data_IF_983955996854
#
_entry.id   IF_983955996854
#
_cell.length_a   1.000
_cell.length_b   1.000
_cell.length_c   1.000
_cell.angle_alpha   90.00
_cell.angle_beta   90.00
_cell.angle_gamma   90.00
#
_symmetry.space_group_name_H-M   'P 1'
#
loop_
_entity.id
_entity.type
_entity.pdbx_description
1 polymer ?
#
# COMPACT_ATOMS: atom_id res chain seq x y z
N UNK A 1 40.99 26.73 -28.01
CA UNK A 1 41.46 25.10 -27.21
C UNK A 1 40.72 25.29 -25.89
N UNK A 2 40.89 25.84 -24.80
CA UNK A 2 40.39 25.86 -23.50
C UNK A 2 39.05 26.22 -23.14
N UNK A 3 37.95 26.39 -24.16
CA UNK A 3 36.75 26.60 -23.92
C UNK A 3 35.96 25.16 -24.71
N UNK A 4 36.77 24.97 -25.34
CA UNK A 4 35.53 24.10 -25.72
C UNK A 4 36.21 22.09 -25.16
N UNK A 5 37.36 22.76 -24.13
CA UNK A 5 37.34 21.36 -23.10
C UNK A 5 36.85 21.52 -22.17
N UNK A 6 36.13 23.00 -21.76
CA UNK A 6 35.33 23.51 -20.72
C UNK A 6 33.60 22.48 -20.90
N UNK A 7 33.56 22.97 -22.59
CA UNK A 7 32.26 22.64 -22.39
C UNK A 7 32.30 20.96 -22.33
N UNK A 8 33.03 20.54 -22.67
CA UNK A 8 33.51 18.69 -22.64
C UNK A 8 33.14 18.34 -21.36
N UNK A 9 33.75 18.65 -20.42
CA UNK A 9 33.80 18.47 -19.49
C UNK A 9 32.10 19.31 -18.25
N UNK A 10 31.92 19.61 -18.67
CA UNK A 10 30.17 20.45 -18.45
C UNK A 10 29.19 19.22 -19.19
N UNK A 11 29.13 18.88 -20.06
CA UNK A 11 28.61 17.62 -20.72
C UNK A 11 28.58 16.47 -20.12
N UNK A 12 29.66 15.84 -19.88
CA UNK A 12 29.82 14.72 -18.94
C UNK A 12 29.18 14.20 -17.57
N UNK A 13 28.84 15.63 -17.22
CA UNK A 13 28.01 15.12 -15.86
C UNK A 13 26.33 15.45 -15.67
N UNK A 14 25.72 14.96 -16.57
CA UNK A 14 24.46 14.68 -16.73
C UNK A 14 24.19 13.41 -16.36
N UNK A 15 24.56 12.80 -15.21
CA UNK A 15 24.49 11.34 -15.29
C UNK A 15 23.06 11.44 -14.93
N UNK A 16 21.99 10.48 -15.28
CA UNK A 16 20.68 10.25 -15.15
C UNK A 16 20.65 9.91 -14.03
N UNK A 17 20.18 10.73 -12.90
CA UNK A 17 20.17 10.01 -11.38
C UNK A 17 18.52 9.48 -12.26
N UNK A 18 18.40 8.11 -11.47
CA UNK A 18 17.07 7.27 -11.67
C UNK A 18 17.10 6.87 -10.60
N UNK A 19 16.02 8.34 -10.11
CA UNK A 19 15.74 8.20 -8.19
C UNK A 19 14.37 7.74 -8.78
N UNK A 20 13.93 6.46 -7.61
CA UNK A 20 12.58 6.18 -7.50
C UNK A 20 11.79 7.27 -6.99
N UNK A 21 9.93 7.24 -7.68
CA UNK A 21 9.13 8.13 -6.68
C UNK A 21 9.42 8.00 -5.35
N UNK A 22 9.50 8.27 -4.50
CA UNK A 22 8.93 8.59 -2.93
C UNK A 22 7.64 8.50 -2.45
N UNK A 23 7.18 7.74 -3.13
CA UNK A 23 6.05 7.06 -2.92
C UNK A 23 5.06 6.52 -4.65
N UNK A 24 3.57 6.18 -4.20
CA UNK A 24 2.54 5.87 -4.98
C UNK A 24 2.40 7.14 -5.37
N UNK A 25 2.41 7.25 -7.03
CA UNK A 25 2.01 9.04 -7.39
C UNK A 25 0.23 9.31 -7.25
N UNK A 26 -0.06 10.35 -6.99
CA UNK A 26 -1.42 11.06 -6.96
C UNK A 26 -2.31 11.08 -8.13
N UNK A 27 -2.22 9.82 -8.85
CA UNK A 27 -3.08 9.73 -10.28
C UNK A 27 -4.58 8.86 -10.01
N UNK A 28 -5.55 9.20 -10.77
CA UNK A 28 -6.65 8.22 -10.64
C UNK A 28 -6.04 6.97 -10.63
N UNK A 29 -5.97 6.40 -11.74
CA UNK A 29 -5.56 4.67 -12.07
C UNK A 29 -4.85 3.90 -10.98
N UNK A 30 -3.54 5.19 -10.18
CA UNK A 30 -2.93 4.46 -9.75
C UNK A 30 -3.27 4.56 -7.98
N UNK A 31 -3.94 5.35 -7.76
CA UNK A 31 -5.26 5.76 -6.58
C UNK A 31 -6.28 5.02 -6.36
N UNK A 32 -6.31 4.49 -7.30
CA UNK A 32 -7.87 3.31 -7.30
C UNK A 32 -7.02 1.98 -7.33
N UNK A 33 -6.56 1.66 -8.06
CA UNK A 33 -5.59 0.54 -8.41
C UNK A 33 -4.92 -0.47 -6.98
N UNK A 34 -4.61 1.05 -7.01
CA UNK A 34 -3.18 0.41 -5.81
C UNK A 34 -1.88 -0.64 -6.16
N UNK A 35 -1.87 -0.96 -7.55
CA UNK A 35 -1.35 -1.25 -8.59
C UNK A 35 -0.07 -0.52 -8.90
N UNK A 36 0.92 -1.54 -8.61
CA UNK A 36 2.58 -0.89 -8.87
C UNK A 36 2.30 -1.09 -10.58
N UNK A 37 2.33 -2.19 -11.42
CA UNK A 37 2.16 -2.57 -12.58
C UNK A 37 1.25 -1.39 -13.37
N UNK A 38 1.08 -0.10 -12.75
CA UNK A 38 0.56 1.04 -13.41
C UNK A 38 1.73 1.64 -14.31
N UNK A 39 3.04 1.23 -14.06
CA UNK A 39 4.61 1.89 -13.96
C UNK A 39 4.71 0.40 -14.99
N UNK A 40 5.49 0.91 -15.96
CA UNK A 40 6.39 0.22 -16.77
C UNK A 40 7.59 -0.81 -16.04
N UNK A 41 8.13 -0.25 -15.54
CA UNK A 41 9.31 -0.12 -14.52
C UNK A 41 8.91 -1.70 -13.93
N UNK A 42 7.62 -1.87 -13.20
CA UNK A 42 6.97 -2.70 -12.17
C UNK A 42 6.40 -4.22 -12.78
N UNK A 43 7.33 -4.37 -14.18
CA UNK A 43 6.34 -5.41 -14.98
C UNK A 43 7.01 -6.79 -14.45
N UNK A 44 6.08 -7.68 -14.84
CA UNK A 44 6.41 -9.01 -14.01
C UNK A 44 6.86 -9.44 -12.61
N UNK A 45 6.89 -8.38 -12.07
CA UNK A 45 6.98 -8.35 -10.78
C UNK A 45 5.51 -8.47 -8.96
N UNK A 46 4.83 -9.18 -10.00
CA UNK A 46 3.15 -9.70 -9.56
C UNK A 46 3.52 -10.46 -8.46
N UNK A 47 3.40 -10.92 -7.21
CA UNK A 47 3.22 -11.80 -6.64
C UNK A 47 1.98 -12.43 -6.24
N UNK A 48 1.44 -13.70 -6.40
CA UNK A 48 0.49 -14.29 -6.06
C UNK A 48 0.32 -15.35 -4.93
N UNK A 49 1.03 -15.18 -3.98
CA UNK A 49 1.33 -16.31 -2.75
C UNK A 49 1.03 -15.23 -2.15
N UNK A 50 1.20 -16.27 -0.75
CA UNK A 50 0.58 -15.27 0.91
C UNK A 50 2.09 -14.27 1.20
N UNK A 51 1.69 -13.14 1.11
CA UNK A 51 2.55 -12.01 1.20
C UNK A 51 2.99 -12.35 2.73
N UNK A 52 4.51 -12.06 3.04
CA UNK A 52 4.92 -12.53 4.66
C UNK A 52 4.73 -10.53 5.32
N UNK A 53 3.99 -10.20 5.20
CA UNK A 53 3.69 -9.12 5.55
C UNK A 53 1.88 -9.20 6.42
N UNK A 54 1.53 -8.73 7.38
CA UNK A 54 0.55 -8.30 8.05
C UNK A 54 -0.22 -6.74 8.05
N UNK A 55 -1.20 -6.19 8.24
CA UNK A 55 -1.58 -5.45 9.06
C UNK A 55 -1.88 -5.50 10.57
N UNK A 56 -1.24 -4.95 11.79
CA UNK A 56 -2.33 -5.38 13.12
C UNK A 56 -2.36 -3.98 13.60
N UNK A 57 -3.87 -3.74 13.85
CA UNK A 57 -5.09 -3.05 14.32
C UNK A 57 -4.65 -3.12 15.61
N UNK A 58 -4.55 -1.75 16.62
CA UNK A 58 -4.50 -1.98 18.54
C UNK A 58 -5.69 -2.05 19.00
N UNK A 59 -6.72 -1.85 18.05
CA UNK A 59 -8.13 -1.48 18.55
C UNK A 59 -9.19 -2.58 18.25
N UNK A 60 -10.10 -2.93 18.70
CA UNK A 60 -10.74 -3.92 18.60
C UNK A 60 -12.16 -3.22 17.51
N UNK A 61 -12.10 -2.32 17.66
CA UNK A 61 -13.47 -1.49 17.38
C UNK A 61 -12.49 0.08 17.35
N UNK A 62 -13.97 1.15 16.90
CA UNK A 62 -13.57 2.13 16.67
C UNK A 62 -14.47 2.93 17.56
N UNK A 63 -13.96 4.36 17.78
CA UNK A 63 -15.27 5.30 18.00
C UNK A 63 -15.24 6.17 17.18
N UNK A 64 -16.40 7.30 16.46
CA UNK A 64 -16.27 8.37 15.54
C UNK A 64 -15.57 9.40 16.66
N UNK A 65 -14.63 10.16 15.32
CA UNK A 65 -13.68 11.04 15.92
C UNK A 65 -12.32 10.37 16.86
N UNK A 66 -12.10 9.35 17.29
CA UNK A 66 -11.60 8.93 18.02
C UNK A 66 -9.92 8.50 17.62
N UNK A 67 -8.88 8.68 17.03
CA UNK A 67 -8.22 8.10 16.91
C UNK A 67 -7.50 6.33 16.81
N UNK A 68 -7.16 5.72 16.24
CA UNK A 68 -6.34 4.52 16.24
C UNK A 68 -5.55 4.22 15.69
N UNK A 69 -4.31 3.52 16.56
CA UNK A 69 -3.14 3.04 16.10
C UNK A 69 -3.50 1.89 15.21
N UNK A 70 -2.50 1.44 13.85
CA UNK A 70 -2.44 0.28 13.29
C UNK A 70 -0.90 0.82 12.50
N UNK A 71 -0.31 -0.81 12.22
CA UNK A 71 0.89 -0.99 12.02
C UNK A 71 0.74 -2.17 10.84
N UNK A 72 1.79 -1.54 9.73
CA UNK A 72 1.87 -2.72 8.67
C UNK A 72 3.55 -3.41 8.85
N UNK A 73 3.71 -4.38 9.43
CA UNK A 73 5.01 -5.12 9.63
C UNK A 73 5.38 -6.34 8.86
N UNK A 74 6.64 -6.71 8.58
CA UNK A 74 7.06 -7.83 8.42
C UNK A 74 6.43 -8.90 9.57
N UNK A 75 6.59 -10.67 9.15
CA UNK A 75 6.14 -11.46 9.53
C UNK A 75 7.23 -12.07 10.56
N UNK A 76 8.52 -12.05 9.94
CA UNK A 76 9.64 -12.16 10.58
C UNK A 76 11.00 -10.87 10.64
N UNK A 77 11.74 -10.83 11.12
CA UNK A 77 12.96 -9.40 11.42
C UNK A 77 13.58 -9.22 10.13
N UNK A 78 13.22 -10.53 8.93
CA UNK A 78 14.20 -10.63 7.39
C UNK A 78 13.22 -9.92 6.94
N UNK A 79 11.80 -9.69 6.67
CA UNK A 79 10.72 -9.85 6.20
C UNK A 79 10.38 -7.69 5.90
N UNK A 80 11.72 -7.12 5.19
CA UNK A 80 11.38 -5.71 5.20
C UNK A 80 10.82 -5.30 4.03
N UNK A 81 10.23 -4.44 3.79
CA UNK A 81 9.55 -3.53 2.76
C UNK A 81 10.12 -2.44 1.94
N UNK A 82 10.09 -1.77 1.18
CA UNK A 82 10.56 -0.59 0.67
C UNK A 82 9.91 0.38 0.52
N UNK A 83 8.25 0.01 -0.24
CA UNK A 83 6.89 0.99 -0.48
C UNK A 83 5.65 0.02 -0.38
N UNK A 84 4.31 1.08 -0.01
CA UNK A 84 3.06 0.35 0.50
C UNK A 84 2.14 1.15 0.00
N UNK A 85 1.01 0.88 -0.42
CA UNK A 85 0.09 1.63 -0.21
C UNK A 85 -0.77 1.48 0.47
N UNK A 86 -1.69 1.70 1.38
CA UNK A 86 -2.54 1.30 2.29
C UNK A 86 -3.83 2.16 2.56
N UNK A 87 -4.81 1.68 2.59
CA UNK A 87 -6.38 2.61 1.99
C UNK A 87 -7.16 1.73 3.77
N UNK A 88 -7.83 2.35 3.49
CA UNK A 88 -8.99 2.07 4.66
C UNK A 88 -10.80 1.98 3.93
N UNK A 89 -10.98 0.55 3.98
CA UNK A 89 -11.95 0.43 2.88
C UNK A 89 -12.82 0.17 3.56
N UNK A 90 -14.73 0.41 3.71
CA UNK A 90 -15.43 -0.42 4.20
C UNK A 90 -15.81 -1.13 3.61
N UNK A 91 -15.44 -2.86 4.53
CA UNK A 91 -15.94 -3.99 4.28
C UNK A 91 -17.37 -4.25 4.35
N UNK A 92 -17.98 -3.60 5.37
CA UNK A 92 -19.58 -3.92 5.61
C UNK A 92 -20.40 -2.88 5.82
N UNK A 93 -21.53 -2.08 5.32
CA UNK A 93 -22.15 -0.77 5.82
C UNK A 93 -22.44 0.05 4.45
N UNK A 94 -23.12 1.26 4.65
CA UNK A 94 -23.50 2.28 4.02
C UNK A 94 -22.48 2.41 2.69
N UNK A 95 -21.44 2.55 3.01
CA UNK A 95 -20.39 3.08 2.37
C UNK A 95 -19.58 1.33 1.52
N UNK A 96 -20.15 0.15 1.75
CA UNK A 96 -19.32 -0.70 1.03
C UNK A 96 -18.65 -0.69 0.01
N UNK A 97 -17.00 -0.85 0.35
CA UNK A 97 -15.83 -0.73 -1.01
C UNK A 97 -15.82 0.42 -1.04
N UNK A 98 -15.99 1.68 -0.98
CA UNK A 98 -15.69 2.90 -0.42
C UNK A 98 -14.51 2.88 0.92
N UNK A 99 -13.84 4.17 0.67
CA UNK A 99 -12.87 4.87 1.20
C UNK A 99 -13.27 4.98 2.15
N UNK A 100 -12.76 5.06 3.56
CA UNK A 100 -13.67 5.49 4.76
C UNK A 100 -13.00 5.98 5.63
N UNK A 101 -12.83 6.87 6.32
CA UNK A 101 -12.10 8.49 7.49
C UNK A 101 -10.38 8.58 7.00
N UNK A 102 -10.18 8.59 7.57
CA UNK A 102 -8.88 9.21 7.32
C UNK A 102 -7.32 8.72 7.76
N UNK A 103 -6.37 9.15 7.50
CA UNK A 103 -4.95 8.97 8.12
C UNK A 103 -4.42 10.09 8.56
N UNK A 104 -3.98 10.45 10.02
CA UNK A 104 -3.28 11.19 10.77
C UNK A 104 -1.96 11.18 10.70
N UNK A 105 -1.12 12.58 10.97
CA UNK A 105 0.13 12.43 11.33
C UNK A 105 0.12 12.84 12.62
N UNK A 106 0.31 11.86 13.54
CA UNK A 106 0.40 12.67 15.24
C UNK A 106 2.08 12.19 15.58
N UNK A 107 2.65 11.51 14.83
CA UNK A 107 4.26 11.05 15.07
C UNK A 107 5.08 12.29 13.73
N UNK A 108 6.15 12.72 13.94
CA UNK A 108 6.86 12.85 12.95
C UNK A 108 7.74 11.37 12.15
N UNK A 109 7.90 10.85 13.11
CA UNK A 109 8.90 9.48 13.12
C UNK A 109 8.57 8.35 11.96
N UNK A 110 7.27 9.09 10.72
CA UNK A 110 7.15 7.83 9.75
C UNK A 110 7.88 8.22 8.68
N UNK A 111 7.87 7.19 8.17
CA UNK A 111 8.41 6.77 6.58
C UNK A 111 7.33 6.42 5.99
N UNK A 112 6.21 6.97 5.62
CA UNK A 112 5.29 7.19 5.24
C UNK A 112 4.47 8.69 4.90
N UNK A 113 4.16 9.22 4.02
CA UNK A 113 3.14 9.96 3.19
C UNK A 113 1.76 10.35 3.01
N UNK A 114 1.00 10.82 3.29
CA UNK A 114 -0.87 10.80 2.10
C UNK A 114 -0.17 10.62 0.89
N UNK A 115 -1.03 9.83 0.06
CA UNK A 115 -0.69 9.45 -1.32
C UNK A 115 -1.16 10.84 -2.38
N UNK A 116 -2.74 11.01 -1.36
CA UNK A 116 -3.20 12.28 -2.35
C UNK A 116 -3.41 13.67 -0.92
N UNK A 117 -3.16 14.40 -0.51
CA UNK A 117 -3.04 15.75 0.51
C UNK A 117 -4.70 15.88 0.38
N UNK A 118 -5.24 15.72 -0.83
CA UNK A 118 -6.88 16.16 -0.90
C UNK A 118 -7.36 15.40 0.11
N UNK A 119 -7.22 14.10 0.11
CA UNK A 119 -8.31 12.70 0.42
C UNK A 119 -7.96 12.15 1.64
N UNK A 120 -6.48 12.43 1.95
CA UNK A 120 -6.10 11.86 2.95
C UNK A 120 -6.36 10.08 3.66
N UNK A 121 -7.16 9.73 2.65
CA UNK A 121 -7.38 8.38 2.89
C UNK A 121 -6.93 7.17 1.85
N UNK A 122 -5.63 7.81 2.01
CA UNK A 122 -4.89 6.40 1.41
C UNK A 122 -3.39 7.24 1.97
N UNK A 123 -2.64 6.41 1.74
CA UNK A 123 -1.40 6.66 2.62
C UNK A 123 -0.19 5.75 1.63
N UNK A 124 1.38 6.25 1.73
CA UNK A 124 2.41 5.67 0.51
C UNK A 124 3.41 6.00 1.16
N UNK A 125 4.82 5.15 1.28
CA UNK A 125 5.80 5.13 1.77
C UNK A 125 6.61 6.53 1.07
N UNK A 126 7.19 7.39 1.93
CA UNK A 126 8.20 8.76 1.74
C UNK A 126 9.59 8.70 1.21
N UNK A 127 10.02 7.13 1.62
CA UNK A 127 11.40 7.08 0.73
C UNK A 127 11.23 5.47 0.26
N UNK A 128 12.51 4.81 0.25
CA UNK A 128 12.64 3.32 -0.61
C UNK A 128 13.53 2.80 0.66
N UNK A 129 13.71 3.29 1.68
CA UNK A 129 14.59 2.75 2.56
C UNK A 129 13.77 1.49 3.12
N UNK A 130 14.51 -0.17 3.28
CA UNK A 130 14.00 -0.85 3.67
C UNK A 130 13.61 -0.98 5.56
N UNK A 131 12.15 -0.85 5.79
CA UNK A 131 11.16 -1.20 6.72
C UNK A 131 10.44 -2.17 7.09
N UNK A 132 10.57 -2.43 8.53
CA UNK A 132 10.45 -3.88 9.31
C UNK A 132 8.66 -3.56 9.57
N UNK A 133 8.69 -1.89 10.39
CA UNK A 133 7.27 -1.88 10.54
C UNK A 133 7.43 -0.39 9.59
N UNK A 134 5.78 0.50 10.28
CA UNK A 134 5.18 1.60 10.43
C UNK A 134 4.19 1.47 10.64
N UNK A 135 4.15 2.55 11.57
CA UNK A 135 3.20 3.06 12.18
C UNK A 135 2.03 3.89 11.87
N UNK A 136 0.91 3.91 11.84
CA UNK A 136 0.05 4.68 11.31
C UNK A 136 -1.13 5.02 12.05
N UNK A 137 -2.18 6.16 12.33
CA UNK A 137 -3.33 6.64 13.03
C UNK A 137 -4.15 6.72 11.84
N UNK A 138 -5.53 6.67 12.14
CA UNK A 138 -6.80 6.56 11.43
C UNK A 138 -8.01 6.93 12.48
N UNK A 139 -8.57 7.75 11.79
CA UNK A 139 -10.28 8.35 12.38
C UNK A 139 -11.06 7.86 11.38
N UNK A 140 -12.42 8.08 11.59
CA UNK A 140 -13.50 8.73 11.08
C UNK A 140 -14.15 9.35 11.81
N UNK A 141 -14.34 10.33 10.72
CA UNK A 141 -15.21 11.66 11.31
C UNK A 141 -16.22 11.15 11.06
N UNK A 142 -17.24 11.01 9.87
CA UNK A 142 -17.97 11.41 8.74
C UNK A 142 -19.11 10.16 9.68
N UNK A 143 -18.86 9.10 9.72
CA UNK A 143 -20.16 7.71 10.03
C UNK A 143 -19.25 6.87 10.90
N UNK A 144 -20.05 6.40 11.97
CA UNK A 144 -19.67 4.82 12.81
C UNK A 144 -20.77 3.93 12.80
N UNK A 145 -20.93 3.61 11.26
CA UNK A 145 -22.17 2.33 10.93
C UNK A 145 -21.13 1.77 9.64
N UNK A 146 -19.78 1.87 9.71
CA UNK A 146 -19.22 1.17 8.81
C UNK A 146 -17.83 -0.17 9.38
N UNK A 147 -17.93 -1.14 8.81
CA UNK A 147 -17.04 -2.20 9.45
C UNK A 147 -15.90 -1.85 8.68
N UNK A 148 -14.55 -1.37 8.86
CA UNK A 148 -13.50 -0.91 8.46
C UNK A 148 -12.42 -1.81 7.99
N UNK A 149 -11.70 -1.96 7.03
CA UNK A 149 -11.12 -3.05 6.73
C UNK A 149 -9.66 -2.14 6.22
N UNK A 150 -8.58 -2.58 6.64
CA UNK A 150 -6.95 -1.89 6.13
C UNK A 150 -6.41 -2.34 5.10
N UNK A 151 -6.30 -2.27 4.07
CA UNK A 151 -6.13 -3.20 2.88
C UNK A 151 -4.55 -2.12 2.06
N UNK A 152 -4.16 -3.04 2.28
CA UNK A 152 -2.32 -2.56 1.48
C UNK A 152 -1.59 -3.67 0.03
N UNK A 153 -0.98 -2.49 -0.47
CA UNK A 153 -0.25 -3.19 -1.39
C UNK A 153 1.28 -2.86 -0.74
N UNK A 154 2.21 -4.07 -0.69
CA UNK A 154 3.37 -3.98 -0.33
C UNK A 154 4.60 -4.13 -1.48
N UNK A 155 5.58 -3.46 -1.78
CA UNK A 155 6.70 -3.72 -2.68
C UNK A 155 7.77 -3.82 -1.33
N UNK A 156 8.65 -5.04 -1.69
CA UNK A 156 9.45 -5.25 -1.37
C UNK A 156 10.83 -5.15 -2.12
N UNK A 157 10.99 -5.59 -3.87
CA UNK A 157 11.86 -4.53 -4.41
C UNK A 157 11.10 -4.45 -5.75
N UNK A 158 11.72 -3.70 -6.93
CA UNK A 158 10.66 -3.20 -8.30
C UNK A 158 10.12 -4.47 -8.43
N UNK A 159 10.29 -5.72 -8.96
CA UNK A 159 10.02 -7.04 -9.38
C UNK A 159 9.39 -7.61 -8.43
N UNK A 160 8.89 -7.52 -6.95
CA UNK A 160 8.13 -8.22 -5.89
C UNK A 160 7.18 -7.80 -5.12
N UNK A 161 6.47 -7.65 -5.34
CA UNK A 161 5.04 -6.88 -4.75
C UNK A 161 3.92 -7.39 -4.35
N UNK A 162 2.78 -7.31 -3.90
CA UNK A 162 1.70 -8.17 -3.69
C UNK A 162 0.81 -7.30 -3.48
N UNK A 163 -0.42 -6.88 -3.87
CA UNK A 163 -1.22 -5.83 -4.90
C UNK A 163 -2.48 -5.73 -3.97
N UNK A 164 -3.47 -5.29 -3.04
CA UNK A 164 -4.57 -4.88 -2.07
C UNK A 164 -4.41 -6.43 -1.12
N UNK A 165 -3.27 -7.64 -1.01
CA UNK A 165 -2.95 -8.94 -0.72
C UNK A 165 -3.17 -8.58 0.94
N UNK A 166 -2.67 -7.51 1.38
CA UNK A 166 -2.32 -7.45 2.78
C UNK A 166 -3.63 -6.98 3.45
N UNK A 167 -4.59 -8.01 3.94
CA UNK A 167 -5.78 -7.14 4.51
C UNK A 167 -5.73 -7.40 6.19
N UNK A 168 -6.33 -6.12 6.97
CA UNK A 168 -6.51 -6.06 8.15
C UNK A 168 -7.53 -7.20 8.70
N UNK A 169 -7.87 -7.77 9.90
CA UNK A 169 -9.20 -8.14 10.16
C UNK A 169 -9.98 -6.53 10.35
N UNK A 170 -11.35 -6.63 9.63
CA UNK A 170 -12.30 -5.56 9.95
C UNK A 170 -12.26 -5.40 11.40
N UNK A 171 -12.62 -3.89 11.73
CA UNK A 171 -13.23 -3.04 12.88
C UNK A 171 -14.10 -2.86 12.95
N UNK A 172 -15.52 -3.53 13.41
CA UNK A 172 -16.68 -2.51 13.65
C UNK A 172 -16.80 -1.11 14.54
N UNK A 173 -17.55 -0.33 14.42
CA UNK A 173 -17.23 0.89 15.14
C UNK A 173 -18.42 -0.07 16.92
N UNK A 174 -17.71 0.76 17.95
CA UNK A 174 -17.66 -0.13 19.08
C UNK A 174 -19.14 -0.09 19.74
N UNK A 175 -19.85 1.09 19.14
CA UNK A 175 -21.50 1.08 19.03
C UNK A 175 -22.57 -0.43 18.57
N UNK A 176 -22.22 -0.65 17.94
CA UNK A 176 -22.29 -1.82 17.14
C UNK A 176 -22.16 -3.41 17.52
N UNK A 177 -20.47 -3.65 17.33
CA UNK A 177 -19.75 -4.38 18.24
C UNK A 177 -18.34 -4.32 19.03
N UNK A 178 -18.64 -3.73 19.98
CA UNK A 178 -17.30 -3.62 21.08
C UNK A 178 -16.19 -4.75 21.12
N UNK A 179 -16.23 -5.71 20.52
CA UNK A 179 -15.37 -6.88 21.16
C UNK A 179 -14.91 -7.26 19.84
N UNK A 180 -15.43 -6.60 18.57
CA UNK A 180 -14.36 -6.60 17.34
C UNK A 180 -15.39 -7.93 16.67
N UNK A 181 -14.70 -8.21 15.40
CA UNK A 181 -15.20 -9.36 14.82
C UNK A 181 -14.46 -10.68 15.21
N UNK A 182 -15.44 -11.83 15.56
CA UNK A 182 -14.67 -13.08 16.13
C UNK A 182 -14.29 -13.91 14.94
N UNK A 183 -15.18 -13.82 14.18
CA UNK A 183 -15.04 -14.99 12.82
C UNK A 183 -14.67 -14.77 11.61
N UNK A 184 -13.59 -13.86 11.71
CA UNK A 184 -13.20 -13.48 10.46
C UNK A 184 -12.51 -14.75 9.44
N UNK A 185 -12.93 -14.82 8.15
CA UNK A 185 -12.15 -15.64 7.48
C UNK A 185 -11.71 -14.96 6.34
N UNK A 186 -10.27 -14.89 6.58
CA UNK A 186 -10.07 -14.02 5.07
C UNK A 186 -10.52 -14.57 3.55
N UNK A 187 -10.26 -13.97 2.97
CA UNK A 187 -10.41 -13.94 1.50
C UNK A 187 -9.13 -14.89 0.38
N UNK A 188 -9.78 -15.85 0.12
CA UNK A 188 -8.89 -16.66 -0.30
C UNK A 188 -7.72 -15.94 -1.39
N UNK A 189 -6.51 -16.19 -1.47
CA UNK A 189 -5.61 -15.52 -2.35
C UNK A 189 -5.70 -16.05 -3.98
N UNK A 190 -6.25 -14.89 -4.36
CA UNK A 190 -5.88 -15.25 -6.02
C UNK A 190 -4.25 -16.23 -6.24
N UNK A 191 -5.22 -17.66 -6.72
CA UNK A 191 -4.26 -18.13 -7.35
C UNK A 191 -3.27 -17.77 -8.34
N UNK A 192 -2.41 -17.97 -9.16
CA UNK A 192 -1.80 -17.45 -10.13
C UNK A 192 -2.72 -17.97 -11.04
N UNK A 193 -2.97 -17.47 -12.19
CA UNK A 193 -3.05 -18.12 -13.60
C UNK A 193 -2.72 -19.18 -14.01
N UNK A 194 -3.18 -20.54 -14.44
CA UNK A 194 -2.40 -21.26 -14.98
C UNK A 194 -1.71 -20.82 -16.11
N UNK A 195 -0.55 -21.65 -16.01
CA UNK A 195 0.42 -21.14 -17.22
C UNK A 195 -0.45 -21.75 -18.77
N UNK A 196 -0.71 -21.29 -19.40
CA UNK A 196 -0.88 -21.53 -21.10
C UNK A 196 0.62 -21.73 -21.53
N UNK A 197 0.56 -22.75 -21.79
CA UNK A 197 1.48 -23.53 -22.78
C UNK A 197 0.99 -22.87 -24.03
N UNK A 198 1.86 -22.21 -24.33
CA UNK A 198 2.40 -21.67 -26.11
C UNK A 198 2.04 -22.82 -26.85
N UNK A 199 0.80 -23.40 -27.63
CA UNK A 199 0.83 -24.26 -28.48
C UNK A 199 1.32 -23.32 -29.72
N UNK A 200 2.31 -23.81 -30.44
CA UNK A 200 2.93 -22.76 -31.81
C UNK A 200 2.48 -23.91 -32.80
N UNK A 201 1.05 -23.44 -33.56
CA UNK A 201 0.69 -23.61 -34.29
C UNK A 201 1.55 -23.53 -35.80
N UNK A 202 1.86 -24.95 -36.24
CA UNK A 202 2.94 -25.24 -37.22
C UNK A 202 2.13 -25.36 -38.21
N UNK A 203 1.66 -23.95 -38.91
CA UNK A 203 1.69 -23.58 -40.11
C UNK A 203 1.95 -24.62 -40.97
N UNK A 204 1.85 -26.02 -41.55
CA UNK A 204 2.34 -26.91 -42.78
C UNK A 204 1.90 -25.81 -43.99
#
# INVERSE_FOLDING_TARGET
MRFLQVLFNMLSLITLVISWPDGAPCIHAVFESMNPLEAVEHQGGLQLTIPPYHIAVRQKCYWKNQPIELSLRGNTSTDRFRGFALQPISYRGPNQGKRVGQFLRLDDNGSWQQQCFRFKNSVTHSHDEKKKQIKLWWKNELSDNDYVQFVATVVKAQKQFWVKSIKSIPIPPCRIESTGIKDYIPDPITPPPPVRHFVQEVVI
#
